data_IF_687809008817
#
_entry.id   IF_687809008817
#
_cell.length_a   1.000
_cell.length_b   1.000
_cell.length_c   1.000
_cell.angle_alpha   90.00
_cell.angle_beta   90.00
_cell.angle_gamma   90.00
#
_symmetry.space_group_name_H-M   'P 1'
#
loop_
_entity.id
_entity.type
_entity.pdbx_description
1 polymer ?
#
# COMPACT_ATOMS: atom_id res chain seq x y z
N UNK A 1 20.04 -72.24 29.66
CA UNK A 1 19.69 -72.05 31.04
C UNK A 1 19.88 -70.36 31.09
N UNK A 2 18.32 -70.05 31.35
CA UNK A 2 18.56 -69.48 32.80
C UNK A 2 19.12 -69.04 33.33
N UNK A 3 18.95 -68.00 33.72
CA UNK A 3 17.85 -67.01 34.76
C UNK A 3 18.32 -65.67 34.99
N UNK A 4 17.31 -64.51 34.61
CA UNK A 4 16.90 -64.08 35.43
C UNK A 4 17.42 -63.30 36.88
N UNK A 5 17.08 -61.93 36.86
CA UNK A 5 16.60 -61.49 38.44
C UNK A 5 16.90 -60.34 38.70
N UNK A 6 15.75 -59.48 39.12
CA UNK A 6 15.61 -57.93 39.51
C UNK A 6 15.49 -58.19 40.80
N UNK A 7 15.67 -57.33 42.45
CA UNK A 7 14.57 -56.15 42.75
C UNK A 7 15.35 -54.67 43.12
N UNK A 8 15.32 -54.18 42.94
CA UNK A 8 14.22 -53.19 44.00
C UNK A 8 14.76 -52.60 44.75
N UNK A 9 14.77 -51.35 45.02
CA UNK A 9 14.46 -50.76 46.27
C UNK A 9 13.47 -49.18 46.20
N UNK A 10 11.95 -48.81 46.27
CA UNK A 10 11.53 -47.95 46.18
C UNK A 10 12.10 -46.77 47.46
N UNK A 11 11.32 -45.55 46.89
CA UNK A 11 10.57 -44.64 47.70
C UNK A 11 10.16 -43.34 47.18
N UNK A 12 8.45 -43.75 47.69
CA UNK A 12 7.67 -42.65 47.94
C UNK A 12 7.13 -41.47 46.81
N UNK A 13 5.85 -42.53 46.43
CA UNK A 13 4.76 -41.55 45.54
C UNK A 13 3.60 -41.43 46.89
N UNK A 14 2.99 -40.62 47.04
CA UNK A 14 1.58 -40.58 47.97
C UNK A 14 0.61 -39.44 48.01
N UNK A 15 -0.47 -39.48 47.57
CA UNK A 15 -1.42 -38.99 46.82
C UNK A 15 -2.32 -37.76 48.39
N UNK A 16 -2.70 -36.75 48.33
CA UNK A 16 -4.54 -37.12 47.31
C UNK A 16 -5.07 -35.51 47.65
N UNK A 17 -6.14 -35.35 46.92
CA UNK A 17 -7.33 -34.88 47.03
C UNK A 17 -7.12 -33.49 47.43
N UNK A 18 -7.74 -32.87 46.35
CA UNK A 18 -9.15 -32.38 45.85
C UNK A 18 -9.71 -30.98 47.22
N UNK A 19 -10.48 -30.15 46.66
CA UNK A 19 -11.62 -29.00 46.98
C UNK A 19 -11.38 -28.27 46.02
N UNK A 20 -12.74 -28.26 45.71
CA UNK A 20 -13.25 -27.17 44.61
C UNK A 20 -13.28 -25.56 45.20
N UNK A 21 -13.07 -24.42 44.32
CA UNK A 21 -13.65 -23.14 44.42
C UNK A 21 -12.85 -22.37 44.08
N UNK A 22 -12.94 -22.49 42.19
CA UNK A 22 -12.64 -21.41 41.01
C UNK A 22 -14.55 -20.56 41.20
N UNK A 23 -14.34 -19.27 41.78
CA UNK A 23 -15.16 -18.33 41.21
C UNK A 23 -14.38 -17.57 40.06
N UNK A 24 -15.36 -17.90 39.15
CA UNK A 24 -14.81 -16.91 37.88
C UNK A 24 -14.74 -15.81 38.18
N UNK A 25 -13.88 -15.23 38.52
CA UNK A 25 -13.13 -14.03 37.90
C UNK A 25 -13.04 -13.76 36.19
N UNK A 26 -14.16 -13.37 36.35
CA UNK A 26 -14.28 -12.27 34.88
C UNK A 26 -12.55 -11.73 34.76
N UNK A 27 -12.17 -12.20 33.60
CA UNK A 27 -10.96 -11.71 33.11
C UNK A 27 -11.16 -10.04 32.54
N UNK A 28 -11.31 -9.71 32.81
CA UNK A 28 -11.33 -8.21 32.05
C UNK A 28 -10.51 -7.70 30.80
N UNK A 29 -11.53 -8.41 29.97
CA UNK A 29 -10.75 -7.92 28.54
C UNK A 29 -10.34 -6.70 28.38
N UNK A 30 -9.03 -6.94 28.09
CA UNK A 30 -8.44 -5.91 28.40
C UNK A 30 -8.44 -4.61 26.78
N UNK A 31 -8.56 -5.20 25.59
CA UNK A 31 -8.84 -4.91 24.67
C UNK A 31 -9.87 -4.29 24.49
N UNK A 32 -10.83 -5.21 24.84
CA UNK A 32 -12.07 -4.18 25.53
C UNK A 32 -12.35 -3.07 25.82
N UNK A 33 -11.28 -2.87 27.15
CA UNK A 33 -11.26 -1.44 27.83
C UNK A 33 -10.48 -0.74 26.95
N UNK A 34 -9.38 -1.22 26.28
CA UNK A 34 -8.95 0.09 25.57
C UNK A 34 -9.43 0.53 24.13
N UNK A 35 -10.41 -0.71 23.64
CA UNK A 35 -11.41 0.24 22.44
C UNK A 35 -11.76 1.12 23.15
N UNK A 36 -13.39 0.60 24.35
CA UNK A 36 -14.37 1.46 24.88
C UNK A 36 -13.39 2.98 25.34
N UNK A 37 -12.14 2.67 25.46
CA UNK A 37 -11.44 4.09 26.00
C UNK A 37 -11.10 5.28 24.82
N UNK A 38 -10.83 4.12 23.86
CA UNK A 38 -10.54 5.09 22.20
C UNK A 38 -11.85 5.82 21.99
N UNK A 39 -13.23 5.31 21.76
CA UNK A 39 -14.14 5.23 21.87
C UNK A 39 -14.66 6.70 22.70
N UNK A 40 -14.72 6.26 23.83
CA UNK A 40 -14.60 7.39 25.12
C UNK A 40 -14.43 8.51 24.54
N UNK A 41 -12.89 8.92 23.83
CA UNK A 41 -12.38 10.00 23.72
C UNK A 41 -12.41 10.45 22.34
N UNK A 42 -12.76 10.12 21.67
CA UNK A 42 -13.43 10.21 20.23
C UNK A 42 -14.95 10.69 20.06
N UNK A 43 -16.09 10.61 21.51
CA UNK A 43 -17.40 10.74 21.39
C UNK A 43 -17.31 12.18 22.27
N UNK A 44 -15.85 12.09 23.11
CA UNK A 44 -15.35 13.57 23.78
C UNK A 44 -15.53 14.43 22.68
N UNK A 45 -14.44 14.49 22.09
CA UNK A 45 -14.15 15.59 21.15
C UNK A 45 -15.19 15.51 19.98
N UNK A 46 -16.08 14.51 19.39
CA UNK A 46 -17.14 14.77 19.00
C UNK A 46 -18.27 16.00 19.88
N UNK A 47 -18.33 15.33 21.16
CA UNK A 47 -19.22 15.97 21.66
C UNK A 47 -18.73 17.83 22.07
N UNK A 48 -17.11 17.90 21.83
CA UNK A 48 -16.67 19.46 22.22
C UNK A 48 -17.00 19.83 21.28
N UNK A 49 -16.46 19.32 19.54
CA UNK A 49 -17.08 19.73 18.66
C UNK A 49 -18.34 20.11 18.06
N UNK A 50 -19.55 19.25 18.36
CA UNK A 50 -20.93 19.79 18.23
C UNK A 50 -21.04 20.85 19.41
N UNK A 51 -20.64 21.45 20.80
CA UNK A 51 -20.76 22.43 21.66
C UNK A 51 -20.36 23.44 20.81
N UNK A 52 -18.95 23.52 20.28
CA UNK A 52 -18.64 24.75 19.77
C UNK A 52 -19.30 25.18 18.44
N UNK A 53 -19.66 24.17 17.99
CA UNK A 53 -21.02 24.26 16.95
C UNK A 53 -22.10 25.65 17.16
N UNK A 54 -22.58 24.85 18.19
CA UNK A 54 -23.87 25.16 18.72
C UNK A 54 -23.62 26.50 19.36
N UNK A 55 -22.93 27.04 20.18
CA UNK A 55 -22.19 28.60 20.55
C UNK A 55 -21.80 29.40 19.42
N UNK A 56 -20.90 28.33 18.50
CA UNK A 56 -20.80 29.63 17.48
C UNK A 56 -22.15 29.70 16.20
N UNK A 57 -23.11 28.61 16.47
CA UNK A 57 -24.70 29.36 15.94
C UNK A 57 -25.51 30.31 16.92
N UNK A 58 -25.36 29.94 17.99
CA UNK A 58 -25.95 31.16 19.57
C UNK A 58 -25.44 32.30 18.86
N UNK A 59 -24.25 32.41 18.85
CA UNK A 59 -22.89 33.20 18.52
C UNK A 59 -23.40 34.58 16.95
N UNK A 60 -24.37 33.64 15.67
CA UNK A 60 -24.61 34.38 14.89
C UNK A 60 -25.63 34.17 15.03
N UNK A 61 -26.91 33.99 15.97
CA UNK A 61 -28.30 34.65 15.91
C UNK A 61 -28.21 35.30 16.88
N UNK A 62 -27.46 35.50 18.22
CA UNK A 62 -27.55 36.77 18.95
C UNK A 62 -26.79 38.19 18.17
N UNK A 63 -26.02 38.15 16.98
CA UNK A 63 -25.62 38.80 16.66
C UNK A 63 -26.59 39.61 15.15
N UNK A 64 -27.28 38.76 14.85
CA UNK A 64 -28.57 39.17 13.96
C UNK A 64 -29.78 39.69 14.45
N UNK A 65 -29.83 40.07 15.78
CA UNK A 65 -30.76 40.77 16.29
C UNK A 65 -30.76 42.26 16.05
N UNK A 66 -31.13 43.20 15.58
CA UNK A 66 -31.02 44.52 15.17
C UNK A 66 -31.40 45.35 15.99
N UNK A 67 -30.62 46.46 16.60
CA UNK A 67 -30.64 47.25 17.29
C UNK A 67 -31.56 48.39 16.07
N UNK A 68 -32.98 48.15 16.63
CA UNK A 68 -33.67 49.26 16.58
C UNK A 68 -33.68 49.83 17.30
N UNK A 69 -33.13 51.14 17.40
CA UNK A 69 -33.42 52.77 17.45
C UNK A 69 -31.93 53.52 17.00
N UNK A 70 -32.28 53.70 15.93
CA UNK A 70 -31.85 55.47 15.52
C UNK A 70 -32.92 56.05 14.62
N UNK A 71 -33.52 57.21 14.75
CA UNK A 71 -34.14 58.12 14.09
C UNK A 71 -35.54 57.67 13.82
N UNK A 72 -36.84 58.46 14.43
CA UNK A 72 -37.60 59.60 14.36
C UNK A 72 -38.91 59.39 15.25
N UNK A 73 -39.01 60.09 16.06
CA UNK A 73 -40.69 60.23 16.99
C UNK A 73 -41.80 60.27 15.79
N UNK A 74 -42.49 59.72 16.72
CA UNK A 74 -44.18 60.98 17.64
C UNK A 74 -44.80 59.58 18.53
N UNK A 75 -45.18 59.87 19.49
CA UNK A 75 -46.02 59.34 20.40
C UNK A 75 -47.39 58.22 19.71
N UNK A 76 -47.89 57.21 20.51
CA UNK A 76 -48.25 57.46 21.99
C UNK A 76 -48.27 55.79 22.26
N UNK A 77 -48.42 55.40 23.34
CA UNK A 77 -49.41 54.57 24.01
C UNK A 77 -49.18 52.73 24.49
N UNK A 78 -49.16 52.58 25.46
CA UNK A 78 -48.96 51.17 26.02
C UNK A 78 -49.17 50.12 25.43
N UNK A 79 -48.38 49.29 25.91
CA UNK A 79 -48.96 47.75 26.09
C UNK A 79 -48.30 46.59 25.58
N UNK A 80 -47.88 45.69 26.58
CA UNK A 80 -48.36 43.77 26.52
C UNK A 80 -47.21 43.38 25.51
N UNK A 81 -46.60 42.97 26.56
CA UNK A 81 -46.40 40.48 26.41
C UNK A 81 -45.34 40.30 25.08
N UNK A 82 -44.86 39.65 26.10
CA UNK A 82 -43.60 38.73 25.04
C UNK A 82 -44.59 37.69 24.31
N UNK A 83 -44.70 37.61 23.25
CA UNK A 83 -44.91 36.17 21.74
C UNK A 83 -43.48 36.38 21.70
N UNK A 84 -43.33 35.01 21.90
CA UNK A 84 -42.59 33.81 20.74
C UNK A 84 -43.46 33.39 19.56
N UNK A 85 -42.72 34.77 18.89
CA UNK A 85 -42.63 34.44 17.61
C UNK A 85 -42.25 33.41 16.98
N UNK A 86 -43.06 32.58 16.74
CA UNK A 86 -42.71 30.96 15.66
C UNK A 86 -42.46 31.74 14.32
N UNK A 87 -41.10 31.68 14.35
CA UNK A 87 -39.85 32.09 13.05
C UNK A 87 -40.69 30.85 12.02
N UNK A 88 -41.38 31.41 11.32
CA UNK A 88 -41.71 30.47 9.82
C UNK A 88 -40.87 31.10 8.79
N UNK A 89 -39.91 30.29 8.45
CA UNK A 89 -38.62 30.20 7.51
C UNK A 89 -39.30 30.39 5.91
N UNK A 90 -39.28 31.86 5.04
CA UNK A 90 -39.27 31.63 4.08
C UNK A 90 -38.55 30.90 3.32
N UNK A 91 -39.27 30.61 2.03
CA UNK A 91 -38.31 30.34 0.95
C UNK A 91 -37.21 30.57 0.08
N UNK A 92 -36.72 31.54 0.70
CA UNK A 92 -35.56 32.12 0.88
C UNK A 92 -34.51 31.65 1.66
N UNK A 93 -35.06 31.55 2.70
CA UNK A 93 -34.21 31.39 4.09
C UNK A 93 -33.98 29.47 3.88
N UNK A 94 -35.30 29.20 3.48
CA UNK A 94 -34.73 27.92 3.41
C UNK A 94 -33.69 26.91 1.71
N UNK A 95 -33.72 28.29 1.02
CA UNK A 95 -33.00 27.95 -0.10
C UNK A 95 -31.64 28.41 0.35
N UNK A 96 -31.36 29.60 1.34
CA UNK A 96 -30.16 29.45 1.64
C UNK A 96 -28.76 28.68 2.44
N UNK A 97 -30.43 28.04 3.37
CA UNK A 97 -30.06 26.84 4.25
C UNK A 97 -29.62 25.72 3.86
N UNK A 98 -30.45 25.23 2.39
CA UNK A 98 -30.10 24.26 1.67
C UNK A 98 -28.58 24.47 1.30
N UNK A 99 -28.43 25.43 0.50
CA UNK A 99 -27.36 25.66 -0.06
C UNK A 99 -25.84 25.83 0.57
N UNK A 100 -25.81 26.03 2.16
CA UNK A 100 -25.15 25.84 3.05
C UNK A 100 -25.23 24.50 3.90
N UNK A 101 -26.13 23.37 3.89
CA UNK A 101 -25.95 21.93 3.87
C UNK A 101 -25.14 21.74 3.29
N UNK A 102 -25.48 21.59 2.07
CA UNK A 102 -24.87 21.26 0.61
C UNK A 102 -23.21 21.58 0.47
N UNK A 103 -23.08 22.74 0.68
CA UNK A 103 -21.73 23.22 0.43
C UNK A 103 -20.88 22.43 1.91
N UNK A 104 -21.14 22.33 3.33
CA UNK A 104 -21.35 21.47 4.14
C UNK A 104 -20.54 19.97 4.01
N UNK A 105 -22.10 19.94 3.52
CA UNK A 105 -21.82 18.33 2.81
C UNK A 105 -20.67 17.80 1.91
N UNK A 106 -20.56 18.63 0.78
CA UNK A 106 -19.63 18.21 -0.26
C UNK A 106 -18.29 18.57 0.26
N UNK A 107 -17.96 19.57 1.70
CA UNK A 107 -16.86 19.63 1.93
C UNK A 107 -16.36 18.71 3.44
N UNK A 108 -17.67 18.04 3.70
CA UNK A 108 -16.95 17.03 4.83
C UNK A 108 -17.13 15.92 4.07
N UNK A 109 -17.84 15.56 3.09
CA UNK A 109 -17.20 14.33 1.81
C UNK A 109 -15.54 14.64 1.72
N UNK A 110 -15.32 15.36 0.88
CA UNK A 110 -14.10 16.04 0.53
C UNK A 110 -13.06 16.21 2.05
N UNK A 111 -13.10 16.00 3.27
CA UNK A 111 -12.04 15.89 4.51
C UNK A 111 -12.12 14.70 4.57
N UNK A 112 -13.08 13.62 4.28
CA UNK A 112 -12.92 12.14 5.02
C UNK A 112 -12.22 11.56 3.56
N UNK A 113 -12.41 12.03 2.20
CA UNK A 113 -11.59 11.54 1.12
C UNK A 113 -9.76 11.88 1.00
N UNK A 114 -9.47 12.82 1.58
CA UNK A 114 -8.63 13.56 2.18
C UNK A 114 -7.99 13.10 3.04
N UNK A 115 -8.65 12.61 4.35
CA UNK A 115 -8.12 11.94 5.62
C UNK A 115 -7.84 10.26 5.49
N UNK A 116 -7.98 9.70 4.29
CA UNK A 116 -8.47 8.58 4.07
C UNK A 116 -7.24 8.43 3.03
N UNK A 117 -6.79 9.29 2.35
CA UNK A 117 -5.09 9.48 1.46
C UNK A 117 -4.59 10.13 1.86
N UNK A 118 -4.62 10.89 3.26
CA UNK A 118 -2.98 11.14 4.43
C UNK A 118 -3.34 10.03 5.17
N UNK A 119 -3.75 9.02 5.77
CA UNK A 119 -3.71 7.69 6.21
C UNK A 119 -2.74 6.67 5.40
N UNK A 120 -3.31 6.63 4.32
CA UNK A 120 -2.72 5.75 3.20
C UNK A 120 -0.97 6.43 2.83
N UNK A 121 -1.23 7.49 2.51
CA UNK A 121 -0.06 7.96 2.80
C UNK A 121 1.04 8.04 3.98
N UNK A 122 0.27 7.88 4.85
CA UNK A 122 1.50 7.63 7.03
C UNK A 122 1.14 6.21 6.50
N UNK A 123 0.48 5.43 6.42
CA UNK A 123 1.32 4.02 6.36
C UNK A 123 2.20 3.35 5.45
N UNK A 124 2.03 4.02 4.02
CA UNK A 124 3.34 4.08 3.10
C UNK A 124 4.28 4.50 3.83
N UNK A 125 4.55 6.18 4.34
CA UNK A 125 5.96 6.65 4.88
C UNK A 125 6.62 5.83 5.92
N UNK A 126 5.31 5.15 6.95
CA UNK A 126 6.15 3.94 8.18
C UNK A 126 6.25 3.26 7.49
N UNK A 127 5.85 2.29 6.60
CA UNK A 127 6.22 1.30 5.64
C UNK A 127 8.05 1.71 5.25
N UNK A 128 7.86 2.56 4.50
CA UNK A 128 9.25 3.43 3.76
C UNK A 128 10.02 3.70 5.22
N UNK A 129 9.76 4.30 6.10
CA UNK A 129 10.71 4.07 6.98
C UNK A 129 11.24 3.11 7.57
N UNK A 130 10.30 2.12 7.88
CA UNK A 130 10.92 0.18 8.71
C UNK A 130 11.93 -0.24 6.94
N UNK A 131 11.73 0.40 6.23
CA UNK A 131 12.57 -0.27 4.97
C UNK A 131 13.95 0.46 4.72
N UNK A 132 13.80 1.53 5.19
CA UNK A 132 14.94 2.37 5.65
C UNK A 132 15.73 2.07 6.39
N UNK A 133 15.43 1.55 7.40
CA UNK A 133 16.24 0.76 8.53
C UNK A 133 17.13 -0.46 8.60
N UNK A 134 16.16 -1.20 7.63
CA UNK A 134 16.43 -2.55 6.98
C UNK A 134 17.65 -2.47 5.82
N UNK A 135 17.84 -0.88 5.76
CA UNK A 135 18.94 -0.99 4.43
C UNK A 135 20.03 -0.34 5.13
N UNK A 136 20.21 -0.10 6.35
CA UNK A 136 21.53 0.42 7.20
C UNK A 136 22.03 -0.82 7.60
N UNK A 137 22.90 -1.96 6.95
CA UNK A 137 24.13 -2.58 7.62
C UNK A 137 25.05 -1.49 8.17
N UNK A 138 25.37 -1.97 9.83
CA UNK A 138 26.51 -1.48 9.87
C UNK A 138 27.72 -1.02 9.78
N UNK A 139 28.08 -1.85 8.41
CA UNK A 139 29.09 -2.86 8.32
C UNK A 139 30.06 -2.37 6.76
N UNK A 140 29.24 -2.06 5.80
CA UNK A 140 29.57 -1.84 4.40
C UNK A 140 29.54 -0.55 3.54
N UNK A 141 28.89 0.78 4.53
CA UNK A 141 29.38 2.04 3.70
C UNK A 141 29.10 2.99 5.27
N UNK A 142 30.23 3.63 4.85
CA UNK A 142 30.33 5.07 5.53
C UNK A 142 29.21 5.48 6.02
N UNK A 143 28.29 5.18 6.62
CA UNK A 143 27.10 5.48 6.99
C UNK A 143 25.90 7.37 7.34
N UNK A 144 27.13 7.74 6.84
CA UNK A 144 26.57 9.53 6.83
C UNK A 144 26.50 9.44 5.32
N UNK A 145 27.06 8.77 4.23
CA UNK A 145 26.98 9.45 3.08
C UNK A 145 25.70 8.92 1.97
N UNK A 146 24.96 7.63 2.54
CA UNK A 146 23.76 7.46 2.07
C UNK A 146 22.43 7.98 2.26
N UNK A 147 22.42 8.79 3.39
CA UNK A 147 21.57 9.55 4.11
C UNK A 147 21.45 11.09 3.50
N UNK A 148 22.63 11.30 3.43
CA UNK A 148 22.77 12.49 2.80
C UNK A 148 22.74 12.92 1.12
N UNK A 149 22.80 12.01 0.72
CA UNK A 149 23.13 12.16 -0.91
C UNK A 149 22.07 12.50 -1.54
N UNK A 150 21.77 13.31 -2.82
CA UNK A 150 20.50 13.28 -3.27
C UNK A 150 20.04 11.95 -4.12
N UNK A 151 18.76 12.32 -4.28
CA UNK A 151 17.91 11.05 -4.44
C UNK A 151 18.60 10.64 -6.45
N UNK A 152 18.87 11.26 -7.07
CA UNK A 152 19.57 11.46 -8.28
C UNK A 152 20.57 10.33 -8.21
N UNK A 153 21.04 10.47 -7.26
CA UNK A 153 23.03 9.86 -7.05
C UNK A 153 22.85 8.85 -6.30
N UNK A 154 21.74 8.69 -5.55
CA UNK A 154 21.59 6.93 -5.00
C UNK A 154 20.76 6.23 -6.17
N UNK A 155 20.31 6.69 -7.30
CA UNK A 155 19.84 6.28 -8.50
C UNK A 155 21.50 5.54 -8.46
N UNK A 156 21.86 6.41 -9.79
CA UNK A 156 22.77 6.37 -10.37
C UNK A 156 24.00 5.33 -9.45
N UNK A 157 24.27 4.99 -8.19
CA UNK A 157 24.96 4.22 -7.22
C UNK A 157 23.72 2.91 -7.46
N UNK A 158 22.68 2.93 -7.02
CA UNK A 158 22.08 1.57 -7.06
C UNK A 158 22.11 0.59 -8.25
N UNK A 159 22.38 1.30 -9.62
CA UNK A 159 22.44 0.76 -10.62
C UNK A 159 23.65 -0.09 -10.68
N UNK A 160 24.58 0.99 -10.39
CA UNK A 160 25.84 0.70 -10.41
C UNK A 160 25.87 -1.15 -9.51
N UNK A 161 25.35 -0.48 -8.45
CA UNK A 161 25.30 -1.96 -7.64
C UNK A 161 24.43 -3.11 -7.90
N UNK A 162 23.74 -2.95 -8.83
CA UNK A 162 23.50 -4.36 -9.43
C UNK A 162 24.26 -5.26 -9.92
N UNK A 163 25.39 -5.04 -10.42
CA UNK A 163 26.54 -5.40 -11.13
C UNK A 163 27.75 -5.80 -9.77
N UNK A 164 27.87 -5.55 -9.02
CA UNK A 164 28.45 -6.35 -7.71
C UNK A 164 28.69 -7.62 -7.45
N UNK A 165 29.71 -8.06 -7.80
CA UNK A 165 29.96 -9.48 -7.40
C UNK A 165 29.19 -10.04 -6.03
N UNK A 166 29.11 -9.37 -5.40
CA UNK A 166 28.69 -9.58 -4.26
C UNK A 166 27.31 -9.40 -4.33
N UNK A 167 26.15 -10.77 -4.16
CA UNK A 167 24.98 -10.50 -4.13
C UNK A 167 24.38 -9.69 -3.80
N UNK A 168 24.59 -10.05 -2.09
CA UNK A 168 24.13 -8.88 -1.03
C UNK A 168 24.40 -7.28 -1.14
N UNK A 169 25.44 -6.71 -1.98
CA UNK A 169 25.40 -5.05 -2.56
C UNK A 169 24.15 -5.27 -4.09
N UNK A 170 24.48 -6.01 -4.63
CA UNK A 170 23.05 -6.56 -5.88
C UNK A 170 21.81 -6.18 -5.33
N UNK A 171 21.66 -7.21 -4.30
CA UNK A 171 20.09 -7.05 -3.59
C UNK A 171 19.90 -5.80 -2.92
N UNK A 172 20.70 -5.01 -2.51
CA UNK A 172 20.67 -3.73 -1.78
C UNK A 172 20.30 -2.61 -2.92
N UNK A 173 21.43 -2.94 -3.81
CA UNK A 173 20.89 -1.76 -5.01
C UNK A 173 19.72 -2.11 -5.79
N UNK A 174 19.14 -3.33 -5.43
CA UNK A 174 17.72 -3.57 -6.19
C UNK A 174 16.73 -2.81 -5.12
N UNK A 175 16.84 -3.15 -3.59
CA UNK A 175 15.97 -2.64 -2.84
C UNK A 175 15.61 -1.18 -2.78
N UNK A 176 17.24 -0.47 -2.96
CA UNK A 176 17.11 1.43 -3.32
C UNK A 176 16.24 1.39 -4.88
N UNK A 177 16.56 0.98 -5.80
CA UNK A 177 15.88 1.26 -7.14
C UNK A 177 14.13 1.17 -6.77
N UNK A 178 13.81 0.09 -6.34
CA UNK A 178 12.60 -0.42 -5.65
C UNK A 178 11.69 0.80 -5.33
N UNK A 179 12.48 1.10 -4.00
CA UNK A 179 12.13 2.15 -3.33
C UNK A 179 11.96 3.45 -4.03
N UNK A 180 13.08 4.03 -4.61
CA UNK A 180 13.15 5.03 -5.23
C UNK A 180 11.83 5.35 -6.67
N UNK A 181 11.83 4.40 -7.19
CA UNK A 181 10.74 4.26 -8.65
C UNK A 181 9.45 4.06 -7.75
N UNK A 182 9.33 3.90 -7.09
CA UNK A 182 8.06 3.97 -6.70
C UNK A 182 7.72 5.13 -6.09
N UNK A 183 8.42 6.32 -5.73
CA UNK A 183 8.19 7.20 -5.14
C UNK A 183 7.78 8.55 -5.94
N UNK A 184 7.69 8.67 -6.89
CA UNK A 184 6.79 8.65 -8.13
C UNK A 184 7.29 8.43 -9.12
N UNK A 185 6.45 8.86 -10.46
CA UNK A 185 6.45 8.67 -12.32
C UNK A 185 7.64 9.47 -12.75
N UNK A 186 8.05 10.44 -12.08
CA UNK A 186 9.53 11.36 -12.50
C UNK A 186 10.61 10.66 -11.98
N UNK A 187 10.84 9.87 -10.70
CA UNK A 187 11.78 9.40 -10.60
C UNK A 187 11.93 7.64 -11.16
N UNK A 188 10.62 7.25 -11.85
CA UNK A 188 10.89 6.08 -12.74
C UNK A 188 11.47 6.60 -13.78
N UNK A 189 11.14 7.87 -14.18
CA UNK A 189 11.57 8.34 -15.59
C UNK A 189 13.38 8.64 -15.45
N UNK A 190 13.67 9.23 -14.11
CA UNK A 190 14.71 9.81 -14.11
C UNK A 190 15.86 8.36 -14.37
N UNK A 191 14.91 7.19 -13.82
CA UNK A 191 15.46 5.88 -13.21
C UNK A 191 15.65 5.68 -14.96
N UNK A 192 14.93 5.58 -15.69
CA UNK A 192 15.03 4.92 -16.93
C UNK A 192 15.92 5.78 -18.21
N UNK A 193 15.58 7.06 -17.83
CA UNK A 193 15.96 7.85 -18.99
C UNK A 193 17.81 8.57 -18.68
N UNK A 194 17.86 8.83 -17.47
CA UNK A 194 19.46 9.74 -16.85
C UNK A 194 20.11 8.24 -16.31
N UNK A 195 19.31 7.18 -15.96
CA UNK A 195 20.42 6.26 -15.47
C UNK A 195 20.64 5.14 -16.03
N UNK A 196 19.91 5.11 -17.32
CA UNK A 196 20.02 3.81 -18.67
C UNK A 196 19.32 2.51 -17.48
N UNK A 197 18.51 2.23 -16.44
CA UNK A 197 17.79 1.86 -15.97
C UNK A 197 17.53 0.76 -16.36
N UNK A 198 16.67 1.02 -17.31
CA UNK A 198 15.98 -0.58 -18.02
C UNK A 198 17.05 -1.20 -18.47
N UNK A 199 17.91 -0.67 -19.34
CA UNK A 199 18.98 -1.51 -20.15
C UNK A 199 19.59 -2.05 -19.03
N UNK A 200 20.03 -1.53 -18.10
CA UNK A 200 20.56 -2.34 -17.01
C UNK A 200 19.89 -3.06 -16.36
N UNK A 201 18.87 -3.52 -15.91
CA UNK A 201 17.75 -4.25 -15.03
C UNK A 201 17.48 -5.52 -16.40
N UNK A 202 17.35 -5.02 -17.96
CA UNK A 202 17.73 -6.29 -18.62
C UNK A 202 18.50 -7.32 -18.70
N UNK A 203 19.90 -6.17 -18.53
CA UNK A 203 21.29 -6.91 -18.84
C UNK A 203 21.44 -8.06 -17.50
N UNK A 204 20.88 -7.39 -16.59
CA UNK A 204 21.02 -8.43 -15.06
C UNK A 204 20.38 -9.30 -15.49
N UNK A 205 19.01 -9.44 -15.89
CA UNK A 205 17.89 -10.51 -15.85
C UNK A 205 18.70 -11.50 -17.01
N UNK A 206 19.44 -10.93 -17.73
CA UNK A 206 19.99 -11.80 -18.90
C UNK A 206 20.95 -12.14 -18.33
N UNK A 207 21.77 -11.87 -17.44
CA UNK A 207 23.51 -12.35 -17.24
C UNK A 207 22.52 -13.73 -15.51
N UNK A 208 21.50 -13.08 -15.25
CA UNK A 208 21.27 -14.06 -13.67
C UNK A 208 20.45 -15.16 -14.37
N UNK A 209 19.56 -15.07 -14.92
CA UNK A 209 19.02 -16.47 -15.36
C UNK A 209 19.53 -17.03 -15.79
N UNK A 210 20.65 -17.01 -16.03
CA UNK A 210 21.85 -18.88 -16.22
C UNK A 210 21.95 -19.14 -14.70
N UNK A 211 21.69 -18.53 -13.64
CA UNK A 211 22.23 -18.47 -12.01
C UNK A 211 20.63 -18.77 -11.38
N UNK A 212 19.92 -20.04 -11.68
CA UNK A 212 19.06 -20.01 -10.94
C UNK A 212 18.62 -20.39 -9.49
N UNK A 213 19.80 -19.58 -8.42
CA UNK A 213 20.25 -20.03 -7.74
C UNK A 213 18.90 -19.00 -6.36
N UNK A 214 19.04 -19.83 -5.31
CA UNK A 214 18.13 -18.99 -3.97
C UNK A 214 18.65 -17.73 -3.81
N UNK A 215 19.74 -17.14 -4.07
CA UNK A 215 20.38 -15.42 -3.75
C UNK A 215 19.68 -14.94 -4.80
N UNK A 216 19.87 -15.69 -6.58
CA UNK A 216 19.02 -14.75 -7.81
C UNK A 216 17.91 -14.56 -7.82
N UNK A 217 17.28 -15.74 -6.52
CA UNK A 217 15.54 -15.54 -6.88
C UNK A 217 15.29 -13.95 -5.97
N UNK A 218 16.08 -14.02 -4.76
CA UNK A 218 16.16 -12.76 -3.87
C UNK A 218 16.07 -11.69 -4.41
N UNK A 219 17.01 -11.54 -5.85
CA UNK A 219 17.17 -10.16 -6.02
C UNK A 219 15.85 -9.99 -7.27
N UNK A 220 16.07 -11.06 -8.17
CA UNK A 220 14.81 -10.96 -8.54
C UNK A 220 13.27 -10.94 -8.33
N UNK A 221 12.97 -11.26 -7.06
CA UNK A 221 11.55 -10.93 -6.51
C UNK A 221 11.48 -8.98 -6.15
N UNK A 222 12.53 -8.59 -5.92
CA UNK A 222 12.73 -7.24 -5.91
C UNK A 222 12.73 -6.89 -7.30
N UNK A 223 13.30 -7.22 -8.39
CA UNK A 223 13.27 -6.58 -9.70
C UNK A 223 12.20 -6.52 -10.25
N UNK A 224 12.06 -7.64 -9.94
CA UNK A 224 10.20 -7.93 -10.95
C UNK A 224 9.16 -6.72 -10.51
N UNK A 225 9.16 -6.29 -9.58
CA UNK A 225 8.56 -5.25 -9.14
C UNK A 225 8.86 -3.84 -10.08
N UNK A 226 10.47 -3.23 -10.07
CA UNK A 226 10.99 -2.21 -10.28
C UNK A 226 10.44 -2.17 -12.10
N UNK A 227 11.00 -3.75 -12.55
CA UNK A 227 10.82 -3.86 -13.94
C UNK A 227 9.22 -3.81 -14.35
N UNK A 228 7.95 -4.27 -13.41
CA UNK A 228 6.83 -3.93 -13.72
C UNK A 228 6.55 -2.59 -13.72
N UNK A 229 6.78 -1.73 -12.58
CA UNK A 229 6.55 -0.19 -12.41
C UNK A 229 7.10 0.40 -13.56
N UNK A 230 8.06 -0.07 -14.30
CA UNK A 230 8.73 0.89 -15.50
C UNK A 230 7.96 0.31 -16.92
N UNK A 231 7.63 -0.62 -16.90
CA UNK A 231 6.17 -0.92 -17.32
C UNK A 231 4.93 -0.18 -17.98
N UNK A 232 4.52 -0.41 -17.00
CA UNK A 232 3.20 0.60 -16.72
C UNK A 232 3.20 1.84 -16.17
N UNK A 233 4.35 2.67 -16.43
CA UNK A 233 4.65 4.08 -16.50
C UNK A 233 3.87 4.74 -17.44
N UNK A 234 3.26 5.58 -16.98
CA UNK A 234 2.58 6.74 -18.15
C UNK A 234 3.26 8.13 -18.05
N UNK A 235 4.27 8.04 -17.99
CA UNK A 235 5.26 9.08 -18.62
C UNK A 235 6.05 9.06 -19.34
N UNK A 236 5.77 9.85 -20.38
CA UNK A 236 5.59 9.49 -22.07
C UNK A 236 7.16 9.51 -22.23
N UNK A 237 8.28 9.88 -21.83
CA UNK A 237 9.65 9.50 -22.37
C UNK A 237 10.12 8.05 -21.48
N UNK A 238 9.84 7.06 -20.56
CA UNK A 238 9.02 5.90 -19.72
C UNK A 238 8.82 5.03 -21.05
N UNK A 239 7.44 5.35 -21.45
CA UNK A 239 6.92 4.62 -22.72
C UNK A 239 7.30 4.44 -23.97
N UNK A 240 8.01 5.18 -24.55
CA UNK A 240 8.70 5.51 -25.32
C UNK A 240 10.57 4.66 -25.48
N UNK A 241 10.72 4.63 -24.58
CA UNK A 241 12.17 3.69 -24.02
C UNK A 241 11.97 2.19 -23.98
N UNK A 242 10.64 1.78 -23.38
CA UNK A 242 9.96 0.76 -23.19
C UNK A 242 9.57 0.22 -24.60
N UNK A 243 8.98 0.55 -25.44
CA UNK A 243 8.84 0.94 -26.74
C UNK A 243 9.61 0.50 -27.93
N UNK A 244 10.88 1.21 -27.54
CA UNK A 244 12.50 0.94 -28.31
C UNK A 244 12.85 -0.27 -27.62
N UNK A 245 12.67 -0.63 -26.67
CA UNK A 245 13.14 -2.03 -26.42
C UNK A 245 12.23 -3.31 -25.80
N UNK A 246 11.05 -3.13 -26.82
CA UNK A 246 10.14 -4.05 -26.36
C UNK A 246 10.69 -5.59 -26.17
N UNK A 247 10.87 -5.99 -27.58
CA UNK A 247 11.55 -7.24 -28.03
C UNK A 247 11.49 -7.67 -26.86
N UNK A 248 13.22 -7.26 -26.26
CA UNK A 248 13.80 -7.73 -25.22
C UNK A 248 13.19 -7.62 -23.86
N UNK A 249 12.52 -7.04 -23.52
CA UNK A 249 11.63 -6.69 -22.77
C UNK A 249 10.20 -8.00 -22.52
N UNK A 250 9.82 -8.31 -23.49
CA UNK A 250 9.01 -9.31 -23.71
C UNK A 250 9.75 -10.98 -23.58
N UNK A 251 11.08 -10.68 -24.57
CA UNK A 251 11.41 -12.13 -24.22
C UNK A 251 12.44 -12.46 -23.21
N UNK A 252 13.22 -11.33 -22.72
CA UNK A 252 13.13 -11.65 -20.65
C UNK A 252 12.44 -11.94 -20.20
N UNK A 253 11.33 -11.49 -19.84
CA UNK A 253 9.88 -11.51 -19.23
C UNK A 253 9.46 -12.77 -19.71
N UNK A 254 9.25 -13.13 -20.49
CA UNK A 254 8.85 -14.95 -21.02
C UNK A 254 9.81 -16.02 -20.59
N UNK A 255 11.14 -15.80 -20.71
CA UNK A 255 12.17 -16.12 -20.16
C UNK A 255 12.21 -16.12 -18.59
N UNK A 256 12.06 -15.62 -17.84
CA UNK A 256 11.97 -15.72 -16.67
C UNK A 256 10.97 -16.27 -16.00
N UNK A 257 9.64 -16.07 -16.49
CA UNK A 257 8.60 -16.21 -16.36
C UNK A 257 8.47 -17.82 -16.20
N UNK A 258 8.82 -18.38 -17.51
CA UNK A 258 8.77 -19.93 -17.47
C UNK A 258 10.58 -20.45 -16.43
N UNK A 259 11.50 -20.16 -16.48
CA UNK A 259 12.37 -20.26 -15.91
C UNK A 259 12.62 -20.37 -14.15
N UNK A 260 11.78 -19.55 -13.91
CA UNK A 260 11.62 -19.30 -12.29
C UNK A 260 9.92 -20.09 -11.88
N UNK A 261 9.44 -20.51 -12.84
CA UNK A 261 8.07 -21.14 -12.43
C UNK A 261 7.69 -21.63 -11.11
N UNK A 262 8.41 -22.32 -10.14
CA UNK A 262 8.06 -22.47 -8.90
C UNK A 262 8.02 -21.36 -7.94
N UNK A 263 8.66 -20.38 -8.10
CA UNK A 263 8.68 -19.22 -6.96
C UNK A 263 7.42 -18.38 -7.48
N UNK A 264 6.51 -18.23 -6.84
CA UNK A 264 5.13 -17.58 -7.08
C UNK A 264 5.15 -16.30 -7.51
N UNK A 265 6.25 -15.26 -6.68
CA UNK A 265 5.92 -13.88 -7.09
C UNK A 265 6.70 -13.37 -7.76
N UNK A 266 7.83 -14.21 -8.56
CA UNK A 266 8.23 -14.06 -9.68
C UNK A 266 7.39 -14.37 -11.25
N UNK A 267 6.92 -15.07 -11.36
CA UNK A 267 5.67 -15.74 -11.70
C UNK A 267 4.65 -14.95 -11.87
N UNK A 268 4.07 -13.95 -10.93
CA UNK A 268 3.25 -13.13 -10.69
C UNK A 268 3.61 -11.86 -11.36
N UNK A 269 4.87 -11.67 -10.90
CA UNK A 269 5.28 -10.14 -11.41
C UNK A 269 5.85 -10.09 -12.90
N UNK A 270 6.01 -11.05 -13.28
CA UNK A 270 6.87 -11.26 -14.54
C UNK A 270 5.37 -11.70 -15.46
N UNK A 271 4.61 -12.35 -14.99
CA UNK A 271 3.22 -12.52 -15.52
C UNK A 271 2.32 -11.13 -16.01
N UNK A 272 2.46 -10.44 -14.98
CA UNK A 272 1.50 -9.14 -15.06
C UNK A 272 2.40 -7.95 -16.00
N UNK A 273 3.63 -7.98 -16.14
CA UNK A 273 4.41 -7.30 -16.75
C UNK A 273 4.40 -8.00 -18.45
N UNK A 274 3.95 -9.17 -18.37
CA UNK A 274 4.06 -9.72 -20.01
C UNK A 274 2.62 -9.25 -20.36
N UNK A 275 1.10 -9.07 -19.58
CA UNK A 275 -0.02 -8.41 -20.21
C UNK A 275 -0.06 -7.26 -20.06
N UNK A 276 1.05 -6.36 -19.34
CA UNK A 276 0.99 -5.00 -19.57
C UNK A 276 2.10 -4.96 -20.91
N UNK A 277 2.57 -5.34 -20.91
CA UNK A 277 3.47 -5.24 -22.46
C UNK A 277 2.60 -5.74 -23.77
N UNK A 278 1.62 -6.68 -23.44
CA UNK A 278 0.88 -7.35 -24.58
C UNK A 278 -0.08 -6.65 -25.15
N UNK A 279 -0.87 -5.25 -24.11
CA UNK A 279 -1.20 -4.34 -24.48
C UNK A 279 -1.17 -3.24 -25.55
N UNK A 280 0.20 -3.25 -24.97
CA UNK A 280 0.84 -2.12 -26.38
C UNK A 280 1.03 -2.23 -27.66
N UNK A 281 0.40 -1.34 -28.63
CA UNK A 281 0.08 -1.52 -29.93
C UNK A 281 1.24 -1.82 -30.61
N UNK A 282 2.41 -1.93 -30.22
CA UNK A 282 3.29 -2.48 -30.97
C UNK A 282 3.99 -3.87 -30.70
N UNK A 283 2.86 -4.88 -29.60
CA UNK A 283 4.13 -5.66 -29.11
C UNK A 283 3.87 -6.71 -29.47
N UNK A 284 2.76 -7.24 -30.18
CA UNK A 284 1.75 -8.57 -30.82
C UNK A 284 2.61 -9.27 -31.20
N UNK A 285 3.84 -8.63 -32.57
CA UNK A 285 4.70 -9.40 -33.33
C UNK A 285 5.60 -10.05 -32.25
N UNK A 286 5.94 -9.58 -30.69
CA UNK A 286 6.92 -9.78 -30.31
C UNK A 286 6.28 -11.44 -29.34
N UNK A 287 5.31 -11.62 -29.37
CA UNK A 287 4.76 -12.47 -28.64
C UNK A 287 4.55 -14.21 -29.53
N UNK A 288 4.99 -14.25 -30.40
CA UNK A 288 4.65 -15.58 -31.27
C UNK A 288 4.87 -16.59 -30.57
N UNK A 289 5.89 -16.57 -29.51
CA UNK A 289 6.53 -17.83 -28.95
C UNK A 289 5.30 -17.90 -28.14
N UNK A 290 4.83 -16.58 -26.94
CA UNK A 290 3.62 -17.14 -26.08
C UNK A 290 3.19 -18.27 -25.75
N UNK A 291 2.35 -18.70 -26.78
CA UNK A 291 1.68 -19.98 -27.15
C UNK A 291 2.58 -21.09 -26.57
N UNK A 292 3.88 -21.17 -26.57
CA UNK A 292 4.50 -22.16 -26.11
C UNK A 292 4.72 -22.15 -24.35
N UNK A 293 5.39 -20.96 -23.73
CA UNK A 293 5.75 -21.13 -22.49
C UNK A 293 4.31 -20.54 -21.72
N UNK A 294 3.00 -20.44 -22.18
CA UNK A 294 2.00 -20.74 -21.73
C UNK A 294 1.44 -22.09 -21.58
N UNK A 295 1.87 -22.85 -22.72
CA UNK A 295 1.12 -24.06 -22.41
C UNK A 295 2.16 -25.06 -21.82
N UNK A 296 3.09 -24.29 -21.34
CA UNK A 296 4.03 -25.48 -20.34
C UNK A 296 3.63 -25.00 -19.46
N UNK A 297 3.42 -23.79 -19.05
CA UNK A 297 2.75 -23.48 -17.63
C UNK A 297 1.48 -23.51 -17.58
N UNK A 298 1.08 -24.32 -18.11
CA UNK A 298 -0.63 -25.20 -17.96
C UNK A 298 -0.36 -26.21 -17.40
N UNK A 299 0.75 -26.85 -17.97
CA UNK A 299 1.04 -28.63 -17.37
C UNK A 299 1.61 -28.49 -16.15
N UNK A 300 2.69 -27.29 -15.86
CA UNK A 300 3.08 -27.41 -14.09
C UNK A 300 2.07 -26.93 -13.40
N UNK A 301 1.46 -25.97 -13.53
CA UNK A 301 0.47 -25.07 -12.75
C UNK A 301 -0.94 -26.02 -11.96
N UNK A 302 -1.01 -27.02 -13.37
CA UNK A 302 -2.24 -27.80 -13.21
C UNK A 302 -3.09 -28.25 -11.68
N UNK A 303 -2.00 -28.59 -11.31
CA UNK A 303 -1.85 -29.14 -9.61
C UNK A 303 -2.01 -27.80 -8.65
N UNK A 304 -1.98 -27.02 -9.16
CA UNK A 304 -1.70 -26.00 -8.08
C UNK A 304 -3.23 -25.46 -7.67
N UNK A 305 -3.47 -25.49 -6.17
CA UNK A 305 -4.59 -24.52 -6.15
C UNK A 305 -5.56 -23.38 -6.87
N UNK A 306 -6.57 -23.41 -7.13
CA UNK A 306 -7.04 -21.99 -7.70
C UNK A 306 -6.77 -20.69 -7.30
N UNK A 307 -6.35 -20.73 -6.31
CA UNK A 307 -6.12 -19.18 -5.14
C UNK A 307 -4.28 -18.78 -5.44
N UNK A 308 -3.70 -19.81 -6.38
CA UNK A 308 -2.49 -19.78 -5.86
C UNK A 308 -1.97 -18.44 -7.25
N UNK A 309 -1.14 -17.77 -6.90
CA UNK A 309 -0.69 -16.31 -7.73
C UNK A 309 -0.45 -16.89 -8.93
N UNK A 310 0.78 -17.68 -9.34
CA UNK A 310 1.18 -18.71 -10.79
C UNK A 310 -0.05 -18.92 -11.42
N UNK A 311 -1.25 -19.59 -10.89
CA UNK A 311 -2.78 -20.29 -11.55
C UNK A 311 -3.72 -19.03 -12.25
N UNK A 312 -3.76 -17.72 -10.91
CA UNK A 312 -4.85 -17.00 -11.71
C UNK A 312 -3.80 -16.13 -12.54
N UNK A 313 -2.53 -15.39 -12.73
CA UNK A 313 -1.96 -14.84 -13.55
C UNK A 313 -2.09 -15.52 -14.84
N UNK A 314 -1.73 -16.72 -14.83
CA UNK A 314 -1.90 -17.28 -16.01
C UNK A 314 -3.08 -17.57 -16.56
N UNK A 315 -4.46 -17.72 -15.91
CA UNK A 315 -5.62 -17.78 -16.46
C UNK A 315 -5.54 -16.44 -17.08
N UNK A 316 -5.75 -15.36 -16.77
CA UNK A 316 -5.59 -14.04 -17.26
C UNK A 316 -4.69 -14.15 -18.53
N UNK A 317 -3.65 -14.14 -18.37
CA UNK A 317 -2.52 -14.20 -19.58
C UNK A 317 -3.45 -15.22 -21.09
N UNK A 318 -4.28 -16.48 -20.53
CA UNK A 318 -4.45 -17.31 -21.43
C UNK A 318 -5.52 -16.99 -22.31
N UNK A 319 -6.64 -15.78 -21.11
CA UNK A 319 -7.78 -15.15 -21.56
C UNK A 319 -7.70 -14.51 -22.67
N UNK A 320 -6.19 -13.18 -22.39
CA UNK A 320 -6.18 -11.98 -22.93
C UNK A 320 -5.18 -12.25 -24.34
N UNK A 321 -4.72 -13.35 -23.95
CA UNK A 321 -3.29 -13.44 -25.23
C UNK A 321 -3.88 -14.29 -26.33
N UNK A 322 -4.64 -15.36 -26.16
CA UNK A 322 -5.40 -16.96 -26.68
C UNK A 322 -7.05 -16.53 -27.03
N UNK A 323 -7.93 -15.49 -26.32
CA UNK A 323 -9.09 -15.75 -26.87
C UNK A 323 -8.76 -14.98 -28.10
N UNK A 324 -9.77 -15.45 -29.33
CA UNK A 324 -9.66 -14.56 -30.88
C UNK A 324 -10.88 -14.17 -30.82
#
# INVERSE_FOLDING_TARGET
SRTGVVPNDDLERIPSTSTGHEEGEKCVDIERVLQLQRNIRENERLQKMCSNILQACERKLSEEEPDRNDEANVTTGHGEQGMCASYVPSLADQTRAAVKIQAWYRGCRERIALRKHLEERRKFMNAYRGNVAAEEPSDVVDNIALSSRPVHEKIHAAVDMLFDPKMYVSKVGAFILNRLSALSPHLCAYLVIDAQGLAAILDIFEQKTTGRGPATAEILVILQEVFLRIVECSHPAVIAEVDANIADCVKVSLHIFHAFYVNPVIVEGFGRAILALYRRQNARPHFEKANFYLNYASKRFARLPGTDPRKIVLSEMRSEMLSK
#
